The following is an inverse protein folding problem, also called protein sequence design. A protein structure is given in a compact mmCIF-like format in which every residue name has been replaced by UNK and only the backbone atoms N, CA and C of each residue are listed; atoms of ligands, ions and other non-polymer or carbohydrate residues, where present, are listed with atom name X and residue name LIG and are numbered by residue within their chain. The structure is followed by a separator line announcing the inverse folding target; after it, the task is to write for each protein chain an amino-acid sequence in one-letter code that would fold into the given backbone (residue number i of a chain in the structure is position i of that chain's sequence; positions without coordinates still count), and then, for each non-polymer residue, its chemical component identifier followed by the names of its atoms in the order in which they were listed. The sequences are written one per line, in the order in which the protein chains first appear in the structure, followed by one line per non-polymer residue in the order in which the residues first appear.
data_IF_101724351804
#
_entry.id   IF_101724351804
#
_cell.length_a   1.000
_cell.length_b   1.000
_cell.length_c   1.000
_cell.angle_alpha   90.00
_cell.angle_beta   90.00
_cell.angle_gamma   90.00
#
_symmetry.space_group_name_H-M   'P 1'
#
loop_
_entity.id
_entity.type
_entity.pdbx_description
1 polymer ?
#
# COMPACT_ATOMS: atom_id res chain seq x y z
N UNK A 1 45.80 -38.82 41.78
CA UNK A 1 44.06 -38.28 41.79
C UNK A 1 44.57 -36.89 41.79
N UNK A 2 43.90 -35.50 41.34
CA UNK A 2 43.09 -35.48 40.19
C UNK A 2 43.37 -34.45 39.04
N UNK A 3 43.84 -34.51 37.34
CA UNK A 3 42.95 -34.38 36.80
C UNK A 3 42.91 -33.13 36.00
N UNK A 4 44.11 -33.54 35.25
CA UNK A 4 43.94 -32.23 33.97
C UNK A 4 43.00 -32.30 33.02
N UNK A 5 41.83 -31.02 33.02
CA UNK A 5 41.29 -31.10 31.99
C UNK A 5 41.61 -30.29 30.67
N UNK A 6 41.85 -31.09 29.93
CA UNK A 6 41.41 -30.82 28.33
C UNK A 6 40.12 -30.22 27.97
N UNK A 7 39.91 -29.27 27.97
CA UNK A 7 38.40 -28.99 27.21
C UNK A 7 38.49 -28.19 26.33
N UNK A 8 38.08 -28.84 24.91
CA UNK A 8 38.11 -27.85 23.74
C UNK A 8 37.77 -27.03 23.23
N UNK A 9 38.26 -26.00 22.86
CA UNK A 9 37.60 -24.33 22.09
C UNK A 9 37.42 -24.88 20.76
N UNK A 10 36.03 -25.97 20.55
CA UNK A 10 35.56 -26.10 19.45
C UNK A 10 33.67 -25.87 19.23
N UNK A 11 34.17 -23.83 19.51
CA UNK A 11 32.80 -23.08 18.90
C UNK A 11 32.79 -22.87 17.73
N UNK A 12 31.66 -23.11 17.20
CA UNK A 12 32.10 -23.00 15.70
C UNK A 12 30.82 -21.47 15.40
N UNK A 13 31.80 -20.20 15.82
CA UNK A 13 30.95 -19.40 15.49
C UNK A 13 30.29 -18.91 13.94
N UNK A 14 29.41 -19.43 13.91
CA UNK A 14 27.88 -19.01 12.79
C UNK A 14 28.12 -17.55 13.67
N UNK A 15 28.65 -17.22 12.20
CA UNK A 15 27.71 -15.85 11.60
C UNK A 15 26.79 -16.00 11.43
N UNK A 16 25.89 -15.45 12.33
CA UNK A 16 24.26 -15.02 12.34
C UNK A 16 24.40 -13.79 11.35
N UNK A 17 24.39 -13.94 9.91
CA UNK A 17 23.99 -13.19 8.62
C UNK A 17 22.39 -12.36 9.34
N UNK A 18 22.35 -11.52 9.14
CA UNK A 18 20.65 -11.13 8.93
C UNK A 18 19.92 -11.44 8.11
N UNK A 19 19.14 -12.25 8.49
CA UNK A 19 17.71 -13.27 7.09
C UNK A 19 17.65 -12.56 5.92
N UNK A 20 17.89 -10.85 6.12
CA UNK A 20 17.81 -10.17 4.43
C UNK A 20 19.32 -10.53 3.76
N UNK A 21 20.31 -10.59 4.41
CA UNK A 21 21.56 -11.19 3.47
C UNK A 21 21.51 -12.16 3.19
N UNK A 22 21.27 -13.47 4.01
CA UNK A 22 20.92 -14.84 3.66
C UNK A 22 20.03 -15.16 2.26
N UNK A 23 18.77 -14.33 2.15
CA UNK A 23 18.36 -14.26 0.64
C UNK A 23 18.97 -13.61 -0.40
N UNK A 24 20.11 -12.32 -0.08
CA UNK A 24 20.45 -11.63 -0.99
C UNK A 24 21.69 -12.39 -1.45
N UNK A 25 22.70 -13.23 -0.50
CA UNK A 25 23.59 -13.73 -1.24
C UNK A 25 23.88 -15.35 -1.83
N UNK A 26 22.16 -15.68 -1.28
CA UNK A 26 22.09 -17.51 -1.37
C UNK A 26 20.47 -17.39 -1.79
N UNK A 27 19.68 -16.50 -2.80
CA UNK A 27 18.65 -16.70 -3.49
C UNK A 27 19.30 -17.11 -4.74
N UNK A 28 18.02 -18.00 -4.93
CA UNK A 28 18.32 -18.75 -6.12
C UNK A 28 18.34 -18.01 -7.32
N UNK A 29 19.32 -18.69 -8.05
CA UNK A 29 19.09 -18.64 -9.65
C UNK A 29 17.84 -19.41 -10.17
N UNK A 30 16.54 -18.89 -10.32
CA UNK A 30 15.68 -19.50 -11.04
C UNK A 30 16.35 -19.80 -12.51
N UNK A 31 15.93 -21.29 -12.26
CA UNK A 31 16.67 -22.17 -13.62
C UNK A 31 15.31 -22.12 -14.79
N UNK A 32 16.04 -21.59 -15.30
CA UNK A 32 15.50 -21.18 -17.09
C UNK A 32 16.08 -22.30 -17.74
N UNK A 33 14.63 -23.41 -17.73
CA UNK A 33 14.24 -24.49 -18.53
C UNK A 33 13.01 -25.04 -18.25
N UNK A 34 11.95 -25.07 -19.19
CA UNK A 34 10.65 -25.57 -18.76
C UNK A 34 11.30 -26.18 -20.68
N UNK A 35 10.75 -27.42 -19.99
CA UNK A 35 10.61 -28.65 -21.61
C UNK A 35 9.20 -28.65 -22.23
N UNK A 36 9.28 -28.35 -23.14
CA UNK A 36 7.54 -28.24 -23.83
C UNK A 36 7.12 -29.60 -24.71
N UNK A 37 6.04 -30.03 -23.76
CA UNK A 37 5.82 -31.38 -24.54
C UNK A 37 5.11 -31.18 -25.84
N UNK A 38 5.59 -31.56 -26.89
CA UNK A 38 5.39 -31.41 -28.41
C UNK A 38 4.25 -32.64 -28.96
N UNK A 39 2.87 -32.27 -29.21
CA UNK A 39 2.28 -33.14 -29.12
C UNK A 39 2.06 -32.81 -30.61
N UNK A 40 2.30 -34.14 -31.74
CA UNK A 40 2.17 -34.57 -32.86
C UNK A 40 1.00 -34.24 -33.87
N UNK A 41 0.99 -33.82 -34.40
CA UNK A 41 0.00 -32.89 -35.80
C UNK A 41 0.29 -33.99 -36.82
N UNK A 42 -1.21 -34.72 -37.16
CA UNK A 42 -1.31 -35.57 -37.82
C UNK A 42 -2.35 -35.18 -38.78
N UNK A 43 -2.71 -34.71 -40.33
CA UNK A 43 -3.22 -34.30 -41.03
C UNK A 43 -4.05 -35.25 -41.18
N UNK A 44 -5.15 -35.10 -41.52
CA UNK A 44 -6.71 -35.35 -42.43
C UNK A 44 -7.08 -34.47 -43.21
N UNK A 45 -6.77 -34.03 -44.30
CA UNK A 45 -7.66 -33.30 -45.66
C UNK A 45 -9.20 -34.10 -45.67
N UNK A 46 -10.07 -32.84 -46.35
CA UNK A 46 -10.67 -33.36 -47.12
C UNK A 46 -12.68 -33.24 -46.57
N UNK A 47 -13.17 -32.64 -46.83
CA UNK A 47 -14.31 -31.89 -47.87
C UNK A 47 -15.64 -32.54 -47.14
N UNK A 48 -16.63 -31.82 -46.94
CA UNK A 48 -17.29 -31.72 -47.87
C UNK A 48 -18.64 -30.69 -47.25
N UNK A 49 -19.13 -29.78 -48.60
CA UNK A 49 -20.62 -29.29 -48.61
C UNK A 49 -21.36 -29.63 -48.18
N UNK A 50 -22.32 -28.77 -47.05
CA UNK A 50 -23.33 -28.59 -47.06
C UNK A 50 -23.79 -27.51 -46.20
N UNK A 51 -24.21 -26.41 -47.03
CA UNK A 51 -24.84 -25.51 -45.74
C UNK A 51 -26.17 -25.82 -44.82
N UNK A 52 -26.06 -26.15 -43.58
CA UNK A 52 -27.00 -26.13 -42.25
C UNK A 52 -26.71 -24.93 -42.14
N UNK A 53 -28.09 -23.59 -41.86
CA UNK A 53 -28.45 -22.90 -40.81
C UNK A 53 -27.92 -23.35 -39.46
N UNK A 54 -26.67 -23.35 -38.94
CA UNK A 54 -26.26 -23.27 -38.17
C UNK A 54 -27.19 -21.83 -36.94
N UNK A 55 -28.30 -21.95 -36.32
CA UNK A 55 -28.64 -21.40 -35.62
C UNK A 55 -27.45 -21.09 -34.08
N UNK A 56 -26.58 -20.11 -34.32
CA UNK A 56 -25.76 -19.77 -33.06
C UNK A 56 -26.72 -19.47 -32.07
N UNK A 57 -27.16 -20.52 -31.99
CA UNK A 57 -26.81 -20.62 -29.72
C UNK A 57 -25.81 -19.84 -29.46
N UNK A 58 -25.91 -18.87 -29.05
CA UNK A 58 -24.79 -17.95 -27.75
C UNK A 58 -25.05 -19.10 -26.67
N UNK A 59 -23.74 -19.42 -26.43
CA UNK A 59 -23.71 -20.28 -25.02
C UNK A 59 -24.07 -19.69 -24.21
N UNK A 60 -24.78 -19.68 -23.64
CA UNK A 60 -25.31 -18.97 -22.64
C UNK A 60 -24.32 -19.19 -21.57
N UNK A 61 -23.15 -18.81 -21.54
CA UNK A 61 -21.82 -18.78 -20.10
C UNK A 61 -22.86 -18.57 -18.50
N UNK A 62 -23.20 -19.97 -17.98
CA UNK A 62 -23.55 -20.20 -16.94
C UNK A 62 -23.07 -19.69 -16.10
N UNK A 63 -22.66 -18.44 -15.63
CA UNK A 63 -21.77 -17.86 -14.62
C UNK A 63 -21.55 -18.95 -13.30
N UNK A 64 -20.23 -19.51 -13.59
CA UNK A 64 -19.74 -20.10 -13.02
C UNK A 64 -19.93 -20.41 -11.40
N UNK A 65 -21.16 -21.00 -10.34
CA UNK A 65 -21.70 -20.97 -9.02
C UNK A 65 -20.36 -20.46 -9.07
N UNK A 66 -20.12 -19.63 -7.89
CA UNK A 66 -18.91 -19.17 -6.82
C UNK A 66 -18.97 -20.20 -5.65
N UNK A 67 -18.37 -21.15 -5.60
CA UNK A 67 -18.25 -21.99 -4.44
C UNK A 67 -17.85 -20.97 -3.04
N UNK A 68 -16.55 -19.84 -3.87
CA UNK A 68 -16.43 -18.69 -2.94
C UNK A 68 -17.10 -18.14 -2.29
N UNK A 69 -18.62 -18.20 -2.82
CA UNK A 69 -19.55 -17.45 -1.67
C UNK A 69 -19.83 -17.82 -0.48
N UNK A 70 -20.03 -19.56 -0.41
CA UNK A 70 -20.40 -19.69 0.35
C UNK A 70 -19.56 -19.86 1.82
N UNK A 71 -18.29 -20.06 1.89
CA UNK A 71 -17.26 -20.64 2.41
C UNK A 71 -16.47 -19.28 3.45
N UNK A 72 -16.65 -17.88 2.78
CA UNK A 72 -16.21 -16.89 3.87
C UNK A 72 -17.55 -16.16 4.67
N UNK A 73 -16.87 -16.18 5.65
CA UNK A 73 -17.64 -15.80 6.96
C UNK A 73 -18.62 -14.95 7.33
N UNK A 74 -17.68 -13.69 6.36
CA UNK A 74 -18.42 -12.55 6.09
C UNK A 74 -19.49 -12.49 5.30
N UNK A 75 -19.31 -13.16 4.04
CA UNK A 75 -20.72 -13.48 3.16
C UNK A 75 -21.67 -14.06 3.68
N UNK A 76 -21.18 -15.02 4.32
CA UNK A 76 -21.97 -15.77 5.38
C UNK A 76 -22.90 -15.16 6.23
N UNK A 77 -22.30 -13.96 6.84
CA UNK A 77 -22.67 -13.26 7.90
C UNK A 77 -23.59 -12.34 7.17
N UNK A 78 -23.48 -11.88 6.28
CA UNK A 78 -24.39 -10.54 5.48
C UNK A 78 -25.37 -11.57 4.73
N UNK A 79 -25.27 -12.88 4.54
CA UNK A 79 -26.58 -13.58 3.84
C UNK A 79 -27.47 -13.73 5.44
N UNK A 80 -27.05 -13.77 6.63
CA UNK A 80 -27.80 -14.70 7.53
C UNK A 80 -28.56 -13.33 8.29
N UNK A 81 -27.66 -12.63 8.42
CA UNK A 81 -28.09 -11.13 9.16
C UNK A 81 -29.41 -10.29 8.23
N UNK A 82 -28.74 -10.15 7.13
CA UNK A 82 -29.52 -9.05 6.06
C UNK A 82 -28.93 -8.14 6.79
N UNK A 83 -27.98 -7.58 7.02
CA UNK A 83 -27.63 -6.39 7.33
C UNK A 83 -26.03 -6.07 6.92
N UNK A 84 -25.73 -4.85 6.44
CA UNK A 84 -24.60 -4.76 6.10
C UNK A 84 -23.44 -5.09 7.04
N UNK A 85 -22.06 -5.59 6.18
CA UNK A 85 -21.15 -5.23 7.07
C UNK A 85 -19.71 -4.35 6.35
N UNK A 86 -19.20 -3.57 7.84
CA UNK A 86 -18.40 -3.27 7.19
C UNK A 86 -17.25 -3.52 7.42
N UNK A 87 -16.56 -3.59 5.59
CA UNK A 87 -15.36 -3.88 5.63
C UNK A 87 -14.12 -2.95 6.22
N UNK A 88 -14.46 -1.46 5.61
CA UNK A 88 -13.20 -0.44 6.06
C UNK A 88 -14.23 0.59 6.52
N UNK A 89 -13.37 1.17 6.88
CA UNK A 89 -13.93 2.64 7.80
C UNK A 89 -12.66 3.78 7.68
N UNK A 90 -12.51 4.69 6.56
CA UNK A 90 -11.19 5.85 6.21
C UNK A 90 -11.00 6.31 7.94
N UNK A 91 -9.80 6.68 8.32
CA UNK A 91 -9.41 7.30 9.44
C UNK A 91 -10.29 8.97 9.52
N UNK A 92 -10.69 9.19 10.53
CA UNK A 92 -11.78 10.12 10.80
C UNK A 92 -10.04 11.59 11.20
N UNK A 93 -9.91 12.05 10.47
CA UNK A 93 -8.54 13.11 10.98
C UNK A 93 -9.33 14.09 9.79
N UNK A 94 -10.14 15.09 10.65
CA UNK A 94 -10.73 16.88 10.95
C UNK A 94 -9.76 17.51 10.37
N UNK A 95 -8.33 16.99 10.73
CA UNK A 95 -7.08 18.25 10.28
C UNK A 95 -5.87 17.34 9.12
N UNK A 96 -6.72 16.35 8.44
CA UNK A 96 -5.75 15.66 7.57
C UNK A 96 -5.43 16.64 6.21
N UNK A 97 -6.69 16.84 6.08
CA UNK A 97 -6.81 17.93 4.74
C UNK A 97 -6.06 19.48 4.74
N UNK A 98 -5.90 19.77 6.22
CA UNK A 98 -5.25 21.36 6.36
C UNK A 98 -3.68 20.90 6.42
N UNK A 99 -3.72 19.82 6.81
CA UNK A 99 -2.06 19.37 6.85
C UNK A 99 -1.59 18.86 5.52
N UNK A 100 -2.45 18.84 4.39
CA UNK A 100 -1.52 18.18 3.32
C UNK A 100 -1.97 19.36 2.24
N UNK A 101 -2.56 19.97 2.52
CA UNK A 101 -2.92 21.45 1.86
C UNK A 101 -2.30 22.18 2.21
N UNK A 102 -1.87 22.35 3.34
CA UNK A 102 -0.71 23.44 4.24
C UNK A 102 0.81 23.02 3.89
N UNK A 103 0.41 21.90 3.63
CA UNK A 103 2.15 21.60 3.54
C UNK A 103 2.71 21.37 1.81
N UNK A 104 1.64 20.89 1.47
CA UNK A 104 1.56 21.48 -0.58
C UNK A 104 2.18 22.81 -0.54
N UNK A 105 1.38 23.71 -0.08
CA UNK A 105 1.35 25.31 -0.12
C UNK A 105 2.48 25.91 0.26
N UNK A 106 2.99 25.56 1.39
CA UNK A 106 4.46 25.75 2.17
C UNK A 106 5.75 25.16 1.14
N UNK A 107 5.45 24.10 0.63
CA UNK A 107 6.48 23.72 -0.42
C UNK A 107 6.60 24.68 -1.93
N UNK A 108 5.32 24.86 -2.26
CA UNK A 108 5.32 25.92 -3.09
C UNK A 108 5.96 27.20 -3.24
N UNK A 109 5.34 27.73 -1.46
CA UNK A 109 5.99 28.69 -1.06
C UNK A 109 7.03 28.83 -1.21
N UNK A 110 8.07 28.07 -0.74
CA UNK A 110 9.43 28.25 -0.61
C UNK A 110 10.31 27.75 -2.21
N UNK A 111 9.40 26.85 -2.70
CA UNK A 111 9.89 27.11 -4.51
C UNK A 111 9.64 28.24 -5.08
N UNK A 112 8.61 29.10 -5.13
CA UNK A 112 8.60 30.78 -5.59
C UNK A 112 9.63 31.59 -4.83
N UNK A 113 9.81 31.67 -3.40
CA UNK A 113 10.47 31.96 -2.97
C UNK A 113 12.19 32.22 -3.13
N UNK A 114 12.86 30.60 -3.70
CA UNK A 114 13.86 30.19 -4.14
C UNK A 114 13.78 30.68 -5.47
N UNK A 115 13.15 30.80 -6.51
CA UNK A 115 12.94 31.51 -7.76
C UNK A 115 13.07 32.97 -7.78
N UNK A 116 12.57 33.28 -6.46
CA UNK A 116 12.57 34.95 -6.58
C UNK A 116 13.76 35.45 -5.86
N UNK A 117 14.71 34.57 -4.58
CA UNK A 117 16.05 34.78 -4.72
C UNK A 117 16.99 34.79 -5.60
N UNK A 118 16.36 34.24 -6.94
CA UNK A 118 17.81 34.36 -7.71
C UNK A 118 17.90 35.83 -8.28
N UNK A 119 16.80 36.51 -8.55
CA UNK A 119 16.67 37.56 -9.07
C UNK A 119 17.21 38.72 -8.23
N UNK A 120 17.28 38.41 -6.69
CA UNK A 120 18.07 39.28 -5.33
C UNK A 120 19.72 39.07 -5.48
N UNK A 121 20.12 38.21 -6.43
CA UNK A 121 21.40 37.87 -6.14
C UNK A 121 22.69 38.08 -7.27
N UNK A 122 21.82 38.62 -8.01
CA UNK A 122 21.94 38.60 -9.56
C UNK A 122 23.68 39.12 -9.36
N UNK A 123 23.37 40.48 -8.89
CA UNK A 123 24.53 41.14 -8.90
C UNK A 123 25.92 41.33 -8.25
N UNK A 124 26.10 40.23 -7.31
CA UNK A 124 27.13 39.27 -6.33
C UNK A 124 27.73 38.91 -6.77
N UNK A 125 28.30 39.13 -7.93
CA UNK A 125 29.39 38.58 -8.57
C UNK A 125 29.57 36.82 -8.26
N UNK A 126 28.48 35.97 -8.40
CA UNK A 126 28.34 34.77 -7.80
C UNK A 126 28.80 33.80 -9.25
N UNK A 127 29.24 32.98 -8.95
CA UNK A 127 29.44 31.97 -9.99
C UNK A 127 27.84 31.35 -10.72
N UNK A 128 28.75 31.38 -12.25
CA UNK A 128 27.08 31.05 -13.12
C UNK A 128 26.02 30.39 -12.90
N UNK A 129 26.75 28.87 -11.83
CA UNK A 129 25.79 27.91 -11.58
C UNK A 129 24.54 27.82 -10.98
N UNK A 130 25.19 28.95 -9.71
CA UNK A 130 24.39 29.01 -8.53
C UNK A 130 23.38 29.89 -8.78
N UNK A 131 23.07 30.51 -9.68
CA UNK A 131 21.68 31.05 -10.29
C UNK A 131 20.68 30.29 -11.27
N UNK A 132 21.28 29.04 -11.91
CA UNK A 132 20.58 28.32 -12.73
C UNK A 132 20.13 27.39 -11.51
N UNK A 133 20.73 27.04 -10.23
CA UNK A 133 20.57 25.66 -9.22
C UNK A 133 19.07 26.92 -8.46
N UNK A 134 19.27 28.09 -8.35
CA UNK A 134 17.97 28.60 -7.63
C UNK A 134 16.81 28.08 -8.11
N UNK A 135 16.32 28.33 -9.58
CA UNK A 135 15.44 27.96 -10.28
C UNK A 135 15.11 26.43 -10.43
N UNK A 136 16.28 25.92 -10.77
CA UNK A 136 15.76 24.17 -10.97
C UNK A 136 15.64 23.74 -9.34
N UNK A 137 15.84 24.18 -8.11
CA UNK A 137 15.40 23.47 -6.90
C UNK A 137 14.09 24.18 -6.46
N UNK A 138 14.07 25.56 -7.08
CA UNK A 138 12.84 26.52 -6.81
C UNK A 138 11.62 25.58 -7.75
N UNK A 139 11.52 25.20 -8.93
CA UNK A 139 10.79 23.98 -9.78
C UNK A 139 10.33 22.93 -9.46
N UNK A 140 11.76 22.05 -8.71
CA UNK A 140 11.55 20.91 -7.98
C UNK A 140 10.45 21.09 -7.07
N UNK A 141 10.84 21.76 -5.89
CA UNK A 141 9.69 22.02 -4.75
C UNK A 141 8.15 22.64 -4.95
N UNK A 142 8.39 23.35 -6.23
CA UNK A 142 7.24 23.51 -6.43
C UNK A 142 6.23 22.35 -6.97
N UNK A 143 7.03 21.61 -7.77
CA UNK A 143 6.12 20.26 -8.58
C UNK A 143 5.62 19.09 -6.81
N UNK A 144 6.67 18.77 -6.33
CA UNK A 144 6.53 18.12 -5.00
C UNK A 144 5.10 18.40 -3.92
N UNK A 145 5.06 19.84 -4.09
CA UNK A 145 3.79 20.99 -3.64
C UNK A 145 2.97 20.60 -4.11
N UNK A 146 2.71 20.43 -5.77
CA UNK A 146 1.59 20.36 -6.73
C UNK A 146 1.07 18.65 -6.18
N UNK A 147 2.31 17.90 -6.28
CA UNK A 147 2.37 16.28 -6.15
C UNK A 147 1.71 15.74 -4.68
N UNK A 148 2.28 16.77 -3.96
CA UNK A 148 1.53 16.28 -2.30
C UNK A 148 -0.04 16.69 -1.95
N UNK A 149 -0.27 17.76 -3.28
CA UNK A 149 -2.34 18.47 -2.95
C UNK A 149 -2.78 17.10 -3.94
N UNK A 150 -2.33 16.40 -4.74
CA UNK A 150 -3.14 14.94 -5.37
C UNK A 150 -3.51 14.24 -4.19
N UNK A 151 -2.44 13.68 -2.94
CA UNK A 151 -2.87 13.22 -2.34
C UNK A 151 -4.14 12.78 -2.01
N UNK A 152 -5.50 13.80 -1.31
CA UNK A 152 -6.69 13.84 -0.88
C UNK A 152 -7.58 13.45 -1.92
N UNK A 153 -7.40 13.65 -2.92
CA UNK A 153 -8.29 13.34 -4.45
C UNK A 153 -8.62 11.13 -4.65
N UNK A 154 -9.77 11.32 -4.90
CA UNK A 154 -10.37 9.89 -4.98
C UNK A 154 -10.56 8.98 -3.95
N UNK A 155 -10.44 9.35 -2.61
CA UNK A 155 -10.69 8.84 -1.94
C UNK A 155 -11.80 7.72 -1.25
N UNK A 156 -11.75 6.41 -1.31
CA UNK A 156 -13.01 6.04 -0.44
C UNK A 156 -13.46 6.27 0.94
N UNK A 157 -14.66 6.52 1.46
CA UNK A 157 -14.78 6.83 2.77
C UNK A 157 -15.01 5.79 3.96
N UNK A 158 -16.05 4.94 3.13
CA UNK A 158 -17.05 3.37 3.54
C UNK A 158 -16.58 2.53 2.40
N UNK A 159 -16.05 1.45 3.25
CA UNK A 159 -16.71 0.24 2.20
C UNK A 159 -17.31 -1.01 2.87
N UNK A 160 -18.31 -1.00 2.48
CA UNK A 160 -19.47 -2.37 3.12
C UNK A 160 -20.21 -3.26 2.24
N UNK A 161 -20.10 -4.34 2.63
CA UNK A 161 -20.70 -5.75 2.11
C UNK A 161 -22.37 -5.30 2.29
N UNK A 162 -23.02 -5.41 1.46
CA UNK A 162 -24.53 -5.30 1.12
C UNK A 162 -25.54 -6.12 0.75
N UNK A 163 -26.79 -6.99 1.47
CA UNK A 163 -27.43 -7.78 0.58
C UNK A 163 -28.09 -7.45 -0.47
N UNK A 164 -28.53 -8.09 -1.12
CA UNK A 164 -28.96 -7.63 -2.72
C UNK A 164 -30.26 -7.24 -2.29
N UNK A 165 -30.87 -6.32 -2.68
CA UNK A 165 -31.75 -5.29 -2.67
C UNK A 165 -33.20 -6.08 -3.20
N UNK A 166 -33.07 -7.21 -3.93
CA UNK A 166 -34.61 -8.19 -4.38
C UNK A 166 -34.17 -9.02 -3.77
N UNK A 167 -34.46 -9.70 -2.45
CA UNK A 167 -35.06 -10.75 -1.23
C UNK A 167 -34.42 -12.06 -1.75
N UNK A 168 -32.60 -11.90 -2.03
CA UNK A 168 -32.35 -13.09 -3.05
C UNK A 168 -31.72 -12.49 -4.09
N UNK A 169 -31.37 -11.16 -4.65
CA UNK A 169 -30.10 -10.42 -5.05
C UNK A 169 -28.83 -10.70 -4.71
N UNK A 170 -27.77 -11.18 -5.59
CA UNK A 170 -26.61 -11.24 -4.98
C UNK A 170 -26.22 -10.33 -4.59
N UNK A 171 -25.51 -10.64 -3.46
CA UNK A 171 -23.92 -9.49 -2.60
C UNK A 171 -23.70 -8.56 -3.32
N UNK A 172 -23.94 -7.21 -2.68
CA UNK A 172 -22.73 -6.09 -3.97
C UNK A 172 -22.08 -5.35 -2.54
N UNK A 173 -20.94 -5.26 -3.30
CA UNK A 173 -20.00 -3.93 -2.11
C UNK A 173 -20.63 -2.77 -2.76
N UNK A 174 -20.74 -2.04 -1.40
CA UNK A 174 -20.99 -0.67 -1.70
C UNK A 174 -20.63 0.40 -0.76
N UNK A 175 -19.76 1.22 -1.90
CA UNK A 175 -18.44 2.44 -1.48
C UNK A 175 -19.06 3.50 -1.42
N UNK A 176 -18.75 4.07 -0.53
CA UNK A 176 -19.16 5.49 -0.14
C UNK A 176 -17.56 6.20 -0.55
N UNK A 177 -17.63 6.97 -1.90
CA UNK A 177 -16.24 7.70 -1.78
C UNK A 177 -16.40 9.09 -2.51
N UNK A 178 -15.34 9.74 -2.76
CA UNK A 178 -15.28 11.44 -2.62
C UNK A 178 -14.06 11.49 -4.05
N UNK A 179 -14.51 12.02 -4.80
CA UNK A 179 -13.36 12.53 -5.65
C UNK A 179 -12.75 13.86 -5.24
N UNK A 180 -12.95 14.55 -4.30
CA UNK A 180 -12.26 15.58 -3.88
C UNK A 180 -12.64 15.84 -2.05
N UNK A 181 -12.02 16.82 -1.66
CA UNK A 181 -12.30 16.85 -0.40
C UNK A 181 -13.75 17.82 -0.50
N UNK A 182 -14.23 18.83 -0.65
CA UNK A 182 -14.80 19.17 -1.10
C UNK A 182 -16.28 18.54 -1.84
N UNK A 183 -16.09 17.60 -2.42
CA UNK A 183 -17.43 17.16 -3.24
C UNK A 183 -18.22 16.24 -2.56
N UNK A 184 -19.30 16.05 -3.03
CA UNK A 184 -20.42 15.13 -2.28
C UNK A 184 -19.52 13.81 -2.44
N UNK A 185 -20.37 13.19 -1.79
CA UNK A 185 -20.03 11.54 -1.51
C UNK A 185 -21.14 10.77 -2.09
N UNK A 186 -20.70 9.85 -3.51
CA UNK A 186 -20.96 8.89 -4.47
C UNK A 186 -21.16 7.75 -3.86
N UNK A 187 -22.09 7.18 -3.75
CA UNK A 187 -22.15 5.91 -3.23
C UNK A 187 -22.28 4.98 -5.11
N UNK A 188 -21.23 3.94 -4.84
CA UNK A 188 -21.33 3.41 -6.01
C UNK A 188 -21.31 1.64 -5.38
N UNK A 189 -22.04 1.10 -5.92
CA UNK A 189 -22.43 -0.24 -6.06
C UNK A 189 -21.87 -1.10 -7.15
N UNK A 190 -21.27 -1.96 -6.68
CA UNK A 190 -20.33 -3.14 -7.65
C UNK A 190 -21.11 -4.69 -6.82
N UNK A 191 -20.35 -5.45 -8.13
CA UNK A 191 -21.38 -6.99 -7.48
C UNK A 191 -19.48 -7.26 -6.73
N UNK A 192 -19.50 -8.67 -5.90
CA UNK A 192 -18.52 -8.97 -5.50
C UNK A 192 -17.78 -9.36 -6.81
N UNK A 193 -16.57 -9.32 -6.56
CA UNK A 193 -15.72 -9.83 -8.32
C UNK A 193 -15.54 -8.44 -9.23
N UNK A 194 -16.29 -7.48 -9.21
CA UNK A 194 -16.48 -6.56 -10.30
C UNK A 194 -15.54 -5.25 -9.85
N UNK A 195 -15.06 -5.85 -8.59
CA UNK A 195 -14.15 -4.50 -8.15
C UNK A 195 -12.69 -4.88 -7.89
N UNK A 196 -11.69 -4.56 -8.49
CA UNK A 196 -9.68 -5.76 -7.97
C UNK A 196 -9.25 -4.15 -7.18
N UNK A 197 -8.01 -4.89 -6.61
CA UNK A 197 -7.20 -3.51 -5.52
C UNK A 197 -5.54 -4.06 -6.52
N UNK A 198 -5.04 -3.08 -6.26
CA UNK A 198 -3.95 -3.40 -6.78
C UNK A 198 -3.11 -4.09 -5.97
N UNK A 199 -3.24 -4.19 -4.67
CA UNK A 199 -1.87 -4.49 -3.65
C UNK A 199 -2.72 -5.14 -2.36
N UNK A 200 -2.28 -5.76 -1.86
CA UNK A 200 -2.53 -6.65 -0.44
C UNK A 200 -3.06 -5.70 0.46
N UNK A 201 -3.75 -5.42 0.82
CA UNK A 201 -3.96 -4.53 2.70
C UNK A 201 -3.19 -5.22 3.45
N UNK A 202 -3.16 -6.46 3.66
CA UNK A 202 -2.82 -6.87 5.23
C UNK A 202 -1.12 -6.05 5.10
N UNK A 203 -0.63 -6.57 4.37
CA UNK A 203 1.10 -6.31 4.53
C UNK A 203 1.11 -5.00 4.53
N UNK A 204 0.52 -4.23 3.90
CA UNK A 204 0.49 -2.75 4.29
C UNK A 204 0.16 -1.91 5.66
N UNK A 205 -0.84 -2.83 6.08
CA UNK A 205 -1.56 -2.48 7.30
C UNK A 205 -0.36 -3.23 8.75
N UNK A 206 0.43 -4.32 8.27
CA UNK A 206 1.43 -4.65 9.09
C UNK A 206 2.42 -3.90 9.53
N UNK A 207 2.86 -3.09 8.48
CA UNK A 207 4.33 -2.37 7.63
C UNK A 207 3.62 -1.41 8.70
N UNK A 208 2.33 -0.51 8.95
CA UNK A 208 1.75 0.98 9.59
C UNK A 208 2.08 0.73 10.83
N UNK A 209 1.90 -0.76 11.19
CA UNK A 209 1.33 -1.10 12.57
C UNK A 209 3.01 -1.03 13.49
N UNK A 210 3.93 -1.46 12.47
CA UNK A 210 5.74 -1.80 13.09
C UNK A 210 5.87 -0.45 12.74
N UNK A 211 5.64 0.67 12.41
CA UNK A 211 6.01 1.98 12.06
C UNK A 211 5.33 2.89 13.07
N UNK A 212 4.69 2.20 13.58
CA UNK A 212 3.63 3.20 14.56
C UNK A 212 3.86 2.21 16.18
N UNK A 213 4.26 0.98 16.13
CA UNK A 213 5.11 0.58 17.43
C UNK A 213 6.45 1.68 17.24
N UNK A 214 7.17 1.23 16.46
CA UNK A 214 8.51 1.98 16.74
C UNK A 214 8.52 3.38 17.30
N UNK A 215 7.45 4.09 16.59
CA UNK A 215 7.12 5.20 17.17
C UNK A 215 6.71 5.33 18.72
N UNK A 216 6.03 4.60 19.07
CA UNK A 216 5.32 4.51 20.41
C UNK A 216 6.65 4.41 21.39
N UNK A 217 7.82 3.46 20.99
CA UNK A 217 8.87 3.02 21.88
C UNK A 217 9.04 3.84 22.58
N UNK A 218 9.71 4.05 24.09
CA UNK A 218 10.11 4.90 24.70
C UNK A 218 11.76 4.88 24.94
N UNK A 219 12.13 5.76 24.33
CA UNK A 219 14.06 6.37 24.40
C UNK A 219 13.94 5.70 25.75
N UNK A 220 13.86 6.15 26.93
CA UNK A 220 14.09 5.93 27.95
C UNK A 220 14.28 4.82 28.73
N UNK A 221 13.68 3.97 28.00
CA UNK A 221 13.25 2.72 28.83
C UNK A 221 14.76 1.78 28.99
N UNK A 222 15.23 1.06 29.40
CA UNK A 222 16.26 0.52 29.91
C UNK A 222 17.63 1.18 29.63
N UNK A 223 17.58 2.27 30.60
CA UNK A 223 18.76 3.33 30.80
C UNK A 223 18.83 3.01 32.51
N UNK A 224 18.09 2.42 33.30
CA UNK A 224 18.65 2.52 34.91
C UNK A 224 20.07 2.18 35.20
N UNK A 225 20.82 1.50 34.65
CA UNK A 225 22.41 0.68 34.42
C UNK A 225 23.39 1.78 34.43
N UNK A 226 22.84 3.02 33.75
CA UNK A 226 23.90 4.12 33.74
C UNK A 226 24.25 4.97 34.16
N UNK A 227 25.39 5.70 34.32
CA UNK A 227 25.08 7.20 35.53
C UNK A 227 24.59 8.39 34.59
N UNK A 228 24.66 9.00 35.25
CA UNK A 228 23.08 10.27 34.98
C UNK A 228 24.08 11.06 33.30
N UNK A 229 25.06 10.88 33.13
CA UNK A 229 25.79 11.51 32.25
C UNK A 229 25.57 10.87 30.79
N UNK A 230 26.49 9.05 31.28
CA UNK A 230 25.57 8.71 30.14
C UNK A 230 23.79 8.48 29.61
N UNK A 231 23.39 8.19 30.56
CA UNK A 231 21.67 8.15 30.27
C UNK A 231 21.43 9.56 29.41
N UNK A 232 22.01 10.41 29.84
CA UNK A 232 21.64 11.83 28.62
C UNK A 232 22.40 11.63 27.25
N UNK A 233 23.23 11.53 27.48
CA UNK A 233 23.98 11.14 26.12
C UNK A 233 23.63 10.06 25.28
N UNK A 234 22.96 8.91 25.83
CA UNK A 234 22.82 7.78 25.01
C UNK A 234 21.46 7.85 24.79
N UNK A 235 20.47 8.51 25.98
CA UNK A 235 18.94 8.36 25.47
C UNK A 235 18.70 9.69 24.43
N UNK A 236 19.85 11.03 24.30
CA UNK A 236 19.64 12.02 23.39
C UNK A 236 20.15 11.71 22.03
N UNK A 237 20.95 10.32 21.68
CA UNK A 237 21.43 9.85 21.04
C UNK A 237 20.29 8.72 20.27
N UNK A 238 20.06 8.05 20.96
CA UNK A 238 18.56 7.24 20.51
C UNK A 238 17.66 8.48 20.22
N UNK A 239 17.20 9.57 20.87
CA UNK A 239 16.22 10.11 20.63
C UNK A 239 16.48 10.43 18.69
N UNK A 240 17.61 11.47 18.91
CA UNK A 240 18.21 11.36 17.48
C UNK A 240 17.65 10.75 16.49
N UNK A 241 17.80 9.45 16.76
CA UNK A 241 17.93 8.37 15.92
C UNK A 241 16.14 8.32 15.84
N UNK A 242 15.66 8.09 16.63
CA UNK A 242 14.36 7.74 16.57
C UNK A 242 13.72 9.07 15.40
N UNK A 243 13.78 9.96 15.88
CA UNK A 243 13.64 11.46 14.93
C UNK A 243 13.73 10.99 13.53
N UNK A 244 14.91 11.05 13.47
CA UNK A 244 15.49 11.04 11.65
C UNK A 244 14.54 9.46 11.08
N UNK A 245 14.73 7.99 11.91
CA UNK A 245 14.18 7.50 11.57
C UNK A 245 12.46 7.12 11.55
N UNK A 246 11.85 8.19 12.02
CA UNK A 246 10.87 8.71 12.22
C UNK A 246 10.39 9.69 10.74
N UNK A 247 11.07 10.37 10.50
CA UNK A 247 11.12 11.37 9.30
C UNK A 247 11.01 10.99 8.42
N UNK A 248 11.82 9.96 8.13
CA UNK A 248 12.44 8.97 6.85
C UNK A 248 11.15 7.73 6.93
N UNK A 249 10.30 7.37 7.98
CA UNK A 249 9.45 6.57 7.63
C UNK A 249 7.94 7.77 7.10
N UNK A 250 8.08 8.60 7.93
CA UNK A 250 6.86 9.65 7.56
C UNK A 250 6.72 10.14 5.85
N UNK A 251 8.53 10.12 5.68
CA UNK A 251 8.39 10.43 4.06
C UNK A 251 7.72 9.67 3.20
N UNK A 252 8.56 8.12 3.77
CA UNK A 252 8.11 7.54 2.95
C UNK A 252 6.52 7.46 2.23
N UNK A 253 5.92 7.40 3.82
CA UNK A 253 4.30 7.29 3.63
C UNK A 253 3.57 8.24 2.78
N UNK A 254 4.11 9.39 2.93
CA UNK A 254 3.85 10.88 2.49
C UNK A 254 4.13 10.89 1.07
N UNK A 255 5.30 10.35 0.78
CA UNK A 255 5.62 10.67 -0.59
C UNK A 255 5.28 9.30 -1.88
N UNK A 256 5.69 8.12 -1.02
CA UNK A 256 5.77 7.00 -2.05
C UNK A 256 3.74 6.40 -1.87
N UNK A 257 3.18 7.55 -1.47
CA UNK A 257 1.60 6.87 -0.79
C UNK A 257 1.64 6.01 -0.33
N UNK A 258 2.82 5.24 0.69
CA UNK A 258 2.87 3.50 1.34
C UNK A 258 1.50 3.72 2.52
N UNK A 259 1.05 2.40 2.15
CA UNK A 259 -0.42 2.99 3.03
C UNK A 259 -1.68 3.13 1.80
N UNK A 260 -1.50 3.29 1.21
CA UNK A 260 -2.89 4.03 0.17
C UNK A 260 -3.39 2.75 -0.88
N UNK A 261 -3.96 1.79 -0.49
CA UNK A 261 -4.77 0.90 -1.74
C UNK A 261 -5.21 1.38 -2.92
N UNK A 262 -5.43 0.95 -3.96
CA UNK A 262 -6.28 1.21 -4.88
C UNK A 262 -6.47 0.11 -5.34
N UNK A 263 -8.35 1.12 -5.70
CA UNK A 263 -9.48 -0.34 -5.92
C UNK A 263 -9.94 0.57 -7.36
N UNK A 264 -10.11 -0.14 -8.13
CA UNK A 264 -10.40 -0.07 -9.33
C UNK A 264 -12.15 -0.77 -9.49
N UNK A 265 -13.15 0.20 -10.03
CA UNK A 265 -14.34 -0.29 -10.00
C UNK A 265 -15.02 0.58 -11.24
N UNK A 266 -15.65 -0.04 -12.04
CA UNK A 266 -16.55 0.49 -13.36
C UNK A 266 -15.27 1.15 -14.15
N UNK A 267 -13.91 1.18 -13.98
CA UNK A 267 -12.98 1.64 -15.09
C UNK A 267 -12.65 3.29 -13.97
N UNK A 268 -13.17 3.48 -13.01
CA UNK A 268 -12.93 4.60 -11.71
C UNK A 268 -11.77 3.86 -10.80
N UNK A 269 -10.34 4.94 -10.49
CA UNK A 269 -9.64 4.19 -9.77
C UNK A 269 -9.80 5.01 -8.43
N UNK A 270 -10.18 4.37 -7.32
CA UNK A 270 -10.14 4.97 -5.84
C UNK A 270 -9.04 4.82 -5.01
N UNK A 271 -8.53 5.20 -3.74
CA UNK A 271 -7.62 5.33 -2.55
C UNK A 271 -8.21 4.48 -1.36
N UNK A 272 -8.06 3.54 -0.74
CA UNK A 272 -8.46 3.12 0.04
C UNK A 272 -6.87 3.34 1.25
N UNK A 273 -7.16 4.64 2.28
CA UNK A 273 -6.48 4.80 3.01
C UNK A 273 -6.49 3.37 4.00
N UNK A 274 -5.33 2.67 4.12
CA UNK A 274 -4.68 1.41 5.16
C UNK A 274 -4.50 1.96 6.24
N UNK A 275 -4.41 3.22 6.67
CA UNK A 275 -4.35 3.38 8.38
C UNK A 275 -5.45 3.71 9.38
N UNK A 276 -6.63 3.30 8.08
CA UNK A 276 -7.90 3.81 9.02
C UNK A 276 -8.56 1.84 9.46
N UNK A 277 -9.74 2.18 9.88
CA UNK A 277 -10.26 0.71 10.40
C UNK A 277 -10.36 -0.24 9.38
N UNK A 278 -9.56 -1.33 9.06
CA UNK A 278 -10.21 -2.51 8.28
C UNK A 278 -10.30 -3.86 9.12
N UNK A 279 -11.97 -4.65 8.71
CA UNK A 279 -12.11 -5.52 8.79
C UNK A 279 -10.56 -6.75 8.91
N UNK A 280 -10.37 -7.39 10.43
CA UNK A 280 -9.77 -8.25 10.32
C UNK A 280 -7.90 -7.81 9.97
N UNK A 281 -7.40 -6.49 10.20
CA UNK A 281 -6.58 -5.95 9.61
C UNK A 281 -6.31 -5.95 8.32
N UNK A 282 -7.43 -5.78 7.46
CA UNK A 282 -7.05 -6.19 6.15
C UNK A 282 -7.54 -7.66 5.51
N UNK A 283 -7.35 -8.26 5.77
CA UNK A 283 -7.91 -9.63 5.19
C UNK A 283 -8.34 -10.09 4.51
N UNK A 284 -10.35 -9.61 5.78
CA UNK A 284 -10.94 -9.87 4.80
C UNK A 284 -11.30 -9.23 3.45
N UNK A 285 -10.85 -8.39 3.51
CA UNK A 285 -10.58 -7.21 2.11
C UNK A 285 -9.57 -7.89 1.05
N UNK A 286 -8.96 -8.23 1.17
CA UNK A 286 -7.68 -9.27 0.63
C UNK A 286 -8.45 -10.49 0.25
N UNK A 287 -9.58 -11.19 0.63
CA UNK A 287 -9.99 -12.33 0.38
C UNK A 287 -11.30 -11.81 -0.36
N UNK A 288 -11.86 -10.88 -0.52
CA UNK A 288 -13.37 -10.48 -0.93
C UNK A 288 -12.71 -9.59 -2.16
N UNK A 289 -12.45 -9.10 -2.69
CA UNK A 289 -11.48 -8.45 -3.85
C UNK A 289 -10.27 -9.07 -3.93
N UNK A 290 -10.25 -8.72 -5.71
CA UNK A 290 -9.28 -9.96 -6.30
C UNK A 290 -8.27 -8.75 -6.66
N UNK A 291 -7.36 -9.11 -6.81
CA UNK A 291 -6.09 -8.78 -6.81
C UNK A 291 -5.85 -8.36 -8.75
N UNK A 292 -5.35 -7.16 -9.04
CA UNK A 292 -5.41 -6.72 -10.58
C UNK A 292 -3.88 -7.29 -11.08
#
# INVERSE_FOLDING_TARGET
MPAFSRGGFNNPMTFRLPSSLRAALFGARDTIFTPTPTRLTTTRTSTTTLRRYAITVKPSVQPVRSTFLSNDPVLRQVTQTRQPVLLYRAPQNKWYYTKVYGTGLLWIGVGAFSIKFNDDIKDTGLPFFVRPTYVVVGAAFIAIGCYICTAPTNRIRLLEVVPGLQGGGPVQLRMAAKAAPWSTERVIYSNIGGATISEKTEPMVRELLEAERFRRQQVWEDLEGYGVLGRVWEGSARWVHQKWTNFFLRFKFAVLRFGIAKVKVQGDEWKIDCSGWLLEDGKALDRLIAED
#
